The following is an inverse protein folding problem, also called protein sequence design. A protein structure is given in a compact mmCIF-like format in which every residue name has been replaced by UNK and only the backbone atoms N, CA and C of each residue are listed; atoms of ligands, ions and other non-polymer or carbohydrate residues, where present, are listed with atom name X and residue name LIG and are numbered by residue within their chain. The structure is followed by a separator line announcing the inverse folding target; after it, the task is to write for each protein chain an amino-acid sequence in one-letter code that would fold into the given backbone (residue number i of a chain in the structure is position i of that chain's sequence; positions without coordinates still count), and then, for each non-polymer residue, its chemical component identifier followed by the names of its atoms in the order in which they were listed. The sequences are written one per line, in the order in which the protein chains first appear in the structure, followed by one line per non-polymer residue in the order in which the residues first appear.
data_IF_657382683889
#
_entry.id   IF_657382683889
#
_cell.length_a   1.000
_cell.length_b   1.000
_cell.length_c   1.000
_cell.angle_alpha   90.00
_cell.angle_beta   90.00
_cell.angle_gamma   90.00
#
_symmetry.space_group_name_H-M   'P 1'
#
loop_
_entity.id
_entity.type
_entity.pdbx_description
1 polymer ?
#
# COMPACT_ATOMS: atom_id res chain seq x y z
N UNK A 1 7.70 12.59 20.54
CA UNK A 1 7.76 12.92 19.44
C UNK A 1 6.32 13.34 18.79
N UNK A 2 5.66 12.16 19.62
CA UNK A 2 4.26 12.50 19.05
C UNK A 2 3.50 14.12 19.97
N UNK A 3 4.05 14.72 20.72
CA UNK A 3 3.70 15.62 21.53
C UNK A 3 4.10 17.10 20.53
N UNK A 4 5.69 16.79 19.83
CA UNK A 4 6.64 17.64 19.15
C UNK A 4 5.70 17.81 17.94
N UNK A 5 4.87 16.91 16.97
CA UNK A 5 4.43 17.07 16.16
C UNK A 5 3.25 17.20 16.36
N UNK A 6 2.33 17.86 17.31
CA UNK A 6 1.07 18.29 17.53
C UNK A 6 1.36 19.72 17.74
N UNK A 7 2.60 19.90 18.53
CA UNK A 7 3.27 21.24 18.69
C UNK A 7 3.28 22.12 17.43
N UNK A 8 3.97 21.22 16.48
CA UNK A 8 4.37 21.66 14.79
C UNK A 8 3.44 22.22 14.31
N UNK A 9 2.33 20.96 14.38
CA UNK A 9 0.81 21.15 13.29
C UNK A 9 0.30 22.34 14.25
N UNK A 10 0.77 22.67 15.32
CA UNK A 10 -0.36 23.51 15.73
C UNK A 10 -2.48 22.56 16.04
N UNK A 11 -2.03 21.21 16.48
CA UNK A 11 -2.63 20.68 17.13
C UNK A 11 -2.58 19.85 18.46
N UNK A 12 -3.73 19.77 18.76
CA UNK A 12 -4.35 18.82 20.16
C UNK A 12 -4.00 17.09 19.97
N UNK A 13 -4.37 17.49 18.87
CA UNK A 13 -4.35 15.43 18.68
C UNK A 13 -4.21 15.16 17.14
N UNK A 14 -3.10 14.37 16.85
CA UNK A 14 -2.97 13.75 15.49
C UNK A 14 -4.13 13.10 14.58
N UNK A 15 -4.92 12.99 13.72
CA UNK A 15 -5.68 12.48 13.25
C UNK A 15 -5.60 11.21 13.18
N UNK A 16 -4.46 10.89 12.50
CA UNK A 16 -3.78 9.52 12.10
C UNK A 16 -2.10 9.43 12.43
N UNK A 17 -1.56 8.14 12.92
CA UNK A 17 -0.07 8.44 12.97
C UNK A 17 0.15 7.36 12.06
N UNK A 18 1.00 7.05 10.95
CA UNK A 18 1.29 5.80 10.69
C UNK A 18 3.03 5.22 11.15
N UNK A 19 2.86 4.02 11.49
CA UNK A 19 3.76 3.72 12.12
C UNK A 19 4.63 2.41 11.10
N UNK A 20 6.38 3.25 10.96
CA UNK A 20 6.91 2.17 9.66
C UNK A 20 8.11 1.71 10.25
N UNK A 21 8.08 0.26 10.55
CA UNK A 21 9.39 -0.56 10.84
C UNK A 21 9.95 -0.64 10.14
N UNK A 22 11.27 -0.78 9.68
CA UNK A 22 12.16 -0.91 8.74
C UNK A 22 12.82 -2.15 8.90
N UNK A 23 12.91 -3.01 10.18
CA UNK A 23 13.05 -4.13 10.11
C UNK A 23 12.41 -4.84 11.47
N UNK A 24 11.73 -5.45 11.40
CA UNK A 24 11.21 -7.08 13.03
C UNK A 24 12.30 -7.54 13.50
N UNK A 25 13.21 -7.38 13.02
CA UNK A 25 14.39 -8.17 14.01
C UNK A 25 14.98 -7.44 15.13
N UNK A 26 14.56 -6.38 15.62
CA UNK A 26 14.57 -6.00 16.60
C UNK A 26 13.35 -5.94 17.40
N UNK A 27 13.27 -6.61 18.52
CA UNK A 27 11.50 -6.27 19.41
C UNK A 27 10.55 -5.38 19.79
N UNK A 28 11.67 -4.17 19.67
CA UNK A 28 11.47 -2.64 20.18
C UNK A 28 10.84 -2.53 19.48
N UNK A 29 10.05 -2.37 17.82
CA UNK A 29 9.36 -2.17 17.14
C UNK A 29 8.15 -2.39 18.27
N UNK A 30 8.00 -3.37 18.82
CA UNK A 30 6.55 -3.82 19.34
C UNK A 30 6.30 -3.27 20.55
N UNK A 31 7.14 -2.57 21.62
CA UNK A 31 7.41 -1.84 22.79
C UNK A 31 6.53 -0.77 22.32
N UNK A 32 7.54 0.31 21.41
CA UNK A 32 7.07 1.02 20.60
C UNK A 32 5.17 1.07 20.41
N UNK A 33 5.59 -0.04 19.52
CA UNK A 33 3.12 0.34 19.41
C UNK A 33 2.76 0.09 20.44
N UNK A 34 2.78 -0.72 21.29
CA UNK A 34 2.26 -0.47 22.99
C UNK A 34 2.23 1.33 23.42
N UNK A 35 3.56 1.97 23.40
CA UNK A 35 3.45 3.31 23.56
C UNK A 35 2.67 4.23 22.73
N UNK A 36 2.52 3.75 21.36
CA UNK A 36 1.75 4.12 20.55
C UNK A 36 0.08 4.32 21.15
N UNK A 37 -0.58 2.84 21.32
CA UNK A 37 -1.26 2.48 21.99
C UNK A 37 -1.88 3.46 23.26
N UNK A 38 -0.71 3.62 24.14
CA UNK A 38 -1.25 4.54 25.28
C UNK A 38 -1.32 6.25 24.72
N UNK A 39 -0.34 6.40 24.20
CA UNK A 39 -0.64 7.81 23.37
C UNK A 39 -2.15 8.19 22.47
N UNK A 40 -2.83 7.17 21.90
CA UNK A 40 -4.14 7.30 21.59
C UNK A 40 -5.15 7.24 22.32
N UNK A 41 -4.76 6.45 23.68
CA UNK A 41 -5.88 6.50 24.65
C UNK A 41 -5.72 7.54 25.87
N UNK A 42 -4.72 7.90 25.54
CA UNK A 42 -4.37 9.65 26.20
C UNK A 42 -5.31 10.39 25.68
N UNK A 43 -5.51 10.43 24.18
CA UNK A 43 -6.10 11.16 22.97
C UNK A 43 -4.96 12.18 21.93
N UNK A 44 -3.91 11.73 22.17
CA UNK A 44 -3.09 12.66 21.69
C UNK A 44 -3.04 12.12 19.81
N UNK A 45 -3.41 10.98 19.58
CA UNK A 45 -3.39 10.02 18.64
C UNK A 45 -4.85 9.65 18.41
N UNK A 46 -5.82 9.83 17.21
CA UNK A 46 -7.04 9.26 17.21
C UNK A 46 -6.96 8.14 16.38
N UNK A 47 -6.65 8.26 15.88
CA UNK A 47 -5.94 6.54 14.53
C UNK A 47 -4.85 6.04 14.35
N UNK A 48 -4.21 4.98 14.84
CA UNK A 48 -2.85 4.40 14.65
C UNK A 48 -2.80 3.58 13.28
N UNK A 49 -1.56 3.58 12.73
CA UNK A 49 -2.09 2.88 11.20
C UNK A 49 -1.00 2.51 11.20
N UNK A 50 -0.86 1.26 10.32
CA UNK A 50 0.38 0.80 9.70
C UNK A 50 0.91 1.38 8.56
N UNK A 51 2.31 1.10 8.15
CA UNK A 51 3.20 0.81 6.73
C UNK A 51 3.91 -0.12 6.17
N UNK A 52 3.75 -1.15 5.25
CA UNK A 52 3.86 -2.26 4.87
C UNK A 52 4.19 -3.36 5.49
N UNK A 53 3.42 -3.53 7.00
CA UNK A 53 3.18 -4.64 7.98
C UNK A 53 2.90 -5.87 7.10
N UNK A 54 3.72 -6.91 7.27
CA UNK A 54 3.26 -8.14 6.50
C UNK A 54 1.97 -8.62 7.94
N UNK A 55 1.26 -9.63 7.40
CA UNK A 55 0.20 -10.67 7.74
C UNK A 55 0.50 -10.85 8.86
N UNK A 56 1.54 -11.32 9.52
CA UNK A 56 2.17 -12.24 10.43
C UNK A 56 2.16 -11.06 11.39
N UNK A 57 2.81 -9.79 11.22
CA UNK A 57 2.78 -8.72 12.22
C UNK A 57 1.75 -7.70 12.41
N UNK A 58 0.91 -7.82 11.40
CA UNK A 58 -0.35 -7.17 11.77
C UNK A 58 -1.43 -8.20 12.53
N UNK A 59 -1.59 -9.42 12.30
CA UNK A 59 -2.13 -10.47 13.24
C UNK A 59 -1.44 -9.85 14.40
N UNK A 60 0.08 -10.16 15.24
CA UNK A 60 0.58 -10.07 16.25
C UNK A 60 -0.31 -8.85 17.10
N UNK A 61 -0.04 -7.90 16.25
CA UNK A 61 -0.93 -6.40 16.96
C UNK A 61 -2.41 -5.95 17.28
N UNK A 62 -2.87 -6.52 15.92
CA UNK A 62 -4.27 -6.65 16.71
C UNK A 62 -5.01 -7.61 17.28
N UNK A 63 -4.28 -8.78 17.70
CA UNK A 63 -4.40 -9.60 18.66
C UNK A 63 -3.98 -9.32 20.03
N UNK A 64 -3.13 -8.54 20.32
CA UNK A 64 -2.23 -8.23 21.34
C UNK A 64 -2.97 -6.70 21.73
N UNK A 65 -4.23 -6.40 20.95
CA UNK A 65 -5.36 -5.47 21.13
C UNK A 65 -4.82 -4.27 20.77
N UNK A 66 -3.86 -3.94 20.03
CA UNK A 66 -3.74 -2.92 19.38
C UNK A 66 -4.62 -2.37 18.38
N UNK A 67 -5.28 -1.26 18.79
CA UNK A 67 -6.38 -0.64 17.68
C UNK A 67 -5.88 -0.06 16.49
N UNK A 68 -5.58 -1.14 15.21
CA UNK A 68 -5.36 -0.22 14.05
C UNK A 68 -6.36 -0.22 13.03
N UNK A 69 -6.71 0.97 12.74
CA UNK A 69 -7.28 2.09 11.67
C UNK A 69 -7.10 1.55 10.15
N UNK A 70 -5.69 1.39 9.88
CA UNK A 70 -5.19 0.99 8.25
C UNK A 70 -3.78 0.49 8.10
N UNK A 71 -3.66 -0.20 6.98
CA UNK A 71 -2.40 -0.49 6.84
C UNK A 71 -2.04 -0.05 5.40
N UNK A 72 -0.80 0.53 5.30
CA UNK A 72 -0.64 1.31 4.12
C UNK A 72 0.29 0.29 3.27
N UNK A 73 0.18 0.22 2.27
CA UNK A 73 0.75 -1.43 1.67
C UNK A 73 0.59 -1.35 -0.02
N UNK A 74 1.86 -2.19 -0.51
CA UNK A 74 1.58 -2.31 -2.11
C UNK A 74 0.43 -3.19 -2.56
N UNK A 75 -0.38 -2.75 -3.27
CA UNK A 75 -1.15 -3.43 -4.18
C UNK A 75 -1.80 -3.05 -5.28
N UNK A 76 -1.76 -3.72 -6.26
CA UNK A 76 -1.86 -3.08 -7.76
C UNK A 76 -2.10 -4.61 -8.60
N UNK A 77 -2.34 -4.82 -9.56
CA UNK A 77 -2.67 -5.87 -10.54
C UNK A 77 -1.42 -6.26 -10.56
N UNK A 78 -0.18 -6.27 -10.57
CA UNK A 78 1.23 -6.78 -10.63
C UNK A 78 1.63 -7.35 -9.21
N UNK A 79 1.37 -6.17 -8.02
CA UNK A 79 1.14 -7.05 -6.52
C UNK A 79 0.00 -7.76 -5.59
N UNK A 80 -0.49 -8.85 -6.11
CA UNK A 80 -1.57 -9.12 -5.21
C UNK A 80 -1.27 -9.26 -3.84
N UNK A 81 0.19 -9.21 -3.04
CA UNK A 81 0.28 -10.00 -1.99
C UNK A 81 -0.63 -8.97 -0.87
N UNK A 82 -1.20 -7.96 -1.25
CA UNK A 82 -2.13 -7.61 0.09
C UNK A 82 -3.44 -8.90 -0.03
N UNK A 83 -3.51 -9.17 -1.33
CA UNK A 83 -5.03 -10.27 -1.04
C UNK A 83 -5.08 -11.36 -0.59
N UNK A 84 -5.58 -12.13 -0.01
CA UNK A 84 -6.08 -13.47 0.20
C UNK A 84 -6.21 -13.04 1.75
N UNK A 85 -4.70 -13.62 2.53
CA UNK A 85 -4.63 -13.53 4.15
C UNK A 85 -4.97 -12.05 4.52
N UNK A 86 -3.98 -11.36 3.80
CA UNK A 86 -4.00 -10.16 4.78
C UNK A 86 -5.41 -9.30 4.65
N UNK A 87 -5.99 -9.38 3.40
CA UNK A 87 -7.81 -8.76 3.23
C UNK A 87 -8.30 -9.76 4.48
N UNK A 88 -8.32 -10.93 4.57
CA UNK A 88 -9.34 -11.50 5.29
C UNK A 88 -8.87 -11.16 6.63
N UNK A 89 -7.99 -10.91 7.28
CA UNK A 89 -7.32 -10.12 8.68
C UNK A 89 -7.67 -8.75 9.01
N UNK A 90 -7.78 -8.46 7.96
CA UNK A 90 -8.07 -6.92 7.44
C UNK A 90 -10.14 -6.69 7.88
N UNK A 91 -10.73 -7.59 7.67
CA UNK A 91 -11.68 -7.91 7.47
C UNK A 91 -12.31 -7.69 8.82
N UNK A 92 -11.95 -9.39 9.26
CA UNK A 92 -11.88 -9.53 10.69
C UNK A 92 -11.53 -8.48 11.76
N UNK A 93 -10.63 -7.76 11.67
CA UNK A 93 -10.39 -6.52 13.00
C UNK A 93 -11.11 -5.42 12.43
N UNK A 94 -11.57 -4.74 11.14
CA UNK A 94 -11.66 -3.88 11.05
C UNK A 94 -10.56 -2.93 10.64
N UNK A 95 -9.51 -3.36 9.95
CA UNK A 95 -8.52 -2.52 9.14
C UNK A 95 -8.70 -2.18 7.93
N UNK A 96 -8.86 -0.84 7.71
CA UNK A 96 -8.50 -0.54 6.23
C UNK A 96 -6.89 -0.66 5.09
N UNK A 97 -7.02 -1.19 4.01
CA UNK A 97 -6.21 -1.12 3.35
C UNK A 97 -5.94 0.26 2.37
N UNK A 98 -4.74 0.67 3.26
CA UNK A 98 -4.52 1.90 1.81
C UNK A 98 -3.49 1.70 1.22
N UNK A 99 -4.11 1.16 -0.52
CA UNK A 99 -3.15 0.76 -1.36
C UNK A 99 -2.23 1.81 -2.01
N UNK A 100 -1.36 1.55 -2.20
CA UNK A 100 -0.16 2.47 -3.54
C UNK A 100 0.53 1.52 -4.18
N UNK A 101 0.73 2.38 -4.72
CA UNK A 101 1.18 1.37 -6.82
C UNK A 101 0.29 1.13 -7.24
N UNK A 102 -0.73 1.56 -7.31
CA UNK A 102 -2.25 1.18 -8.18
C UNK A 102 -2.10 1.21 -9.31
N UNK A 103 -1.18 2.06 -9.99
CA UNK A 103 -0.66 2.45 -11.44
C UNK A 103 0.70 2.33 -11.71
N UNK A 104 1.60 1.43 -10.71
CA UNK A 104 2.60 0.27 -11.43
C UNK A 104 3.87 1.89 -11.41
N UNK A 105 3.72 3.02 -10.62
CA UNK A 105 4.57 4.19 -11.17
C UNK A 105 4.40 4.74 -12.47
N UNK A 106 3.27 4.55 -13.11
CA UNK A 106 2.93 4.88 -14.55
C UNK A 106 3.30 3.96 -15.47
N UNK A 107 3.09 3.22 -15.04
CA UNK A 107 3.19 1.64 -16.16
C UNK A 107 1.80 1.09 -16.69
N UNK A 108 1.21 1.04 -15.87
CA UNK A 108 -0.31 0.81 -16.18
C UNK A 108 -1.06 2.31 -16.65
N UNK A 109 -0.74 2.61 -18.00
CA UNK A 109 -1.43 3.43 -18.95
C UNK A 109 -1.18 3.29 -20.52
N UNK A 110 -1.61 4.07 -21.64
CA UNK A 110 -1.61 4.29 -22.91
C UNK A 110 -0.29 3.93 -23.17
N UNK A 111 0.85 4.76 -22.70
CA UNK A 111 1.58 5.35 -23.38
C UNK A 111 2.68 3.79 -23.28
N UNK A 112 2.02 2.91 -22.54
CA UNK A 112 3.03 1.99 -22.36
C UNK A 112 2.57 0.55 -23.47
N UNK A 113 1.07 0.57 -23.86
CA UNK A 113 0.46 0.07 -24.54
C UNK A 113 1.43 -0.54 -25.96
N UNK A 114 2.13 -1.73 -26.32
CA UNK A 114 2.99 -1.91 -27.29
C UNK A 114 4.04 -1.56 -27.31
N UNK A 115 4.69 -0.91 -26.44
CA UNK A 115 6.13 -0.28 -26.18
C UNK A 115 7.17 -1.31 -26.01
N UNK A 116 8.35 -0.70 -26.68
CA UNK A 116 9.20 -1.74 -26.23
C UNK A 116 9.68 -1.88 -24.81
N UNK A 117 10.30 -2.95 -24.94
CA UNK A 117 10.84 -3.12 -22.95
C UNK A 117 12.15 -1.59 -23.03
N UNK A 118 11.75 -0.68 -21.85
CA UNK A 118 12.58 -0.12 -21.13
C UNK A 118 13.70 -0.25 -20.42
N UNK A 119 15.12 -0.05 -20.89
CA UNK A 119 16.05 -0.35 -20.15
C UNK A 119 16.11 0.07 -19.15
N UNK A 120 16.87 -0.30 -17.89
CA UNK A 120 16.76 0.76 -16.57
C UNK A 120 17.55 2.01 -16.42
N UNK A 121 18.24 2.33 -17.02
CA UNK A 121 19.01 3.59 -16.77
C UNK A 121 18.19 4.39 -18.09
N UNK A 122 17.17 4.09 -19.11
CA UNK A 122 16.28 5.13 -19.61
C UNK A 122 14.99 5.12 -18.99
N UNK A 123 15.05 4.70 -17.63
CA UNK A 123 13.83 5.45 -16.41
C UNK A 123 14.41 6.25 -15.22
N UNK A 124 13.53 7.85 -15.44
CA UNK A 124 13.46 8.77 -15.19
C UNK A 124 13.79 9.10 -13.44
N UNK A 125 13.05 7.87 -12.58
CA UNK A 125 12.28 8.19 -11.51
C UNK A 125 12.75 6.67 -10.95
N UNK A 126 12.96 6.80 -9.73
CA UNK A 126 12.76 5.78 -8.49
C UNK A 126 12.20 4.98 -8.58
N UNK A 127 10.43 5.82 -8.72
CA UNK A 127 9.81 4.66 -9.38
C UNK A 127 9.10 4.16 -9.97
N UNK A 128 9.64 4.41 -10.93
CA UNK A 128 9.59 4.10 -12.56
C UNK A 128 10.51 2.60 -12.45
N UNK A 129 12.02 3.04 -11.90
CA UNK A 129 13.04 1.88 -11.66
C UNK A 129 12.34 0.21 -10.62
N UNK A 130 11.67 0.84 -9.52
CA UNK A 130 11.39 0.22 -8.22
C UNK A 130 9.75 -0.95 -9.15
N UNK A 131 9.13 -0.48 -9.98
CA UNK A 131 7.75 -0.67 -10.81
C UNK A 131 8.44 -1.78 -11.67
N UNK A 132 9.54 -1.25 -12.13
CA UNK A 132 10.13 -2.36 -13.64
C UNK A 132 10.59 -3.53 -12.99
N UNK A 133 11.13 -3.60 -11.69
CA UNK A 133 11.81 -4.47 -11.31
C UNK A 133 10.49 -5.75 -11.01
N UNK A 134 9.11 -4.75 -9.89
CA UNK A 134 7.79 -5.51 -9.77
C UNK A 134 7.38 -6.20 -11.11
N UNK A 135 7.55 -5.86 -12.50
CA UNK A 135 7.50 -6.52 -13.54
C UNK A 135 8.27 -7.51 -13.95
N UNK A 136 9.44 -7.36 -13.97
CA UNK A 136 10.17 -8.45 -13.88
C UNK A 136 9.91 -9.61 -13.30
N UNK A 137 9.62 -9.66 -11.67
CA UNK A 137 9.28 -10.58 -10.96
C UNK A 137 7.95 -10.95 -11.11
N UNK A 138 7.07 -10.37 -11.59
CA UNK A 138 5.76 -10.81 -12.46
C UNK A 138 5.92 -11.42 -13.63
N UNK A 139 6.93 -11.75 -14.30
CA UNK A 139 7.07 -12.70 -15.40
C UNK A 139 7.53 -12.05 -16.67
N UNK A 140 8.13 -10.47 -16.22
CA UNK A 140 8.53 -9.72 -17.57
C UNK A 140 7.96 -9.31 -18.39
N UNK A 141 8.11 -8.48 -19.28
CA UNK A 141 7.82 -7.32 -19.83
C UNK A 141 6.87 -7.96 -20.61
N UNK A 142 7.21 -8.58 -21.50
CA UNK A 142 5.70 -9.56 -22.27
C UNK A 142 4.71 -10.00 -21.66
N UNK A 143 4.58 -10.53 -20.72
CA UNK A 143 3.34 -10.74 -19.65
C UNK A 143 2.82 -9.96 -18.88
N UNK A 144 3.62 -8.80 -19.06
CA UNK A 144 3.42 -7.34 -18.26
C UNK A 144 2.62 -6.98 -19.69
N UNK A 145 3.01 -6.74 -20.78
CA UNK A 145 1.92 -6.24 -21.96
C UNK A 145 0.62 -6.97 -22.06
N UNK A 146 0.63 -8.26 -22.16
CA UNK A 146 -0.66 -8.82 -22.12
C UNK A 146 -1.55 -8.69 -21.19
N UNK A 147 -1.06 -8.25 -19.74
CA UNK A 147 -1.86 -7.96 -18.84
C UNK A 147 -2.38 -6.13 -19.11
N UNK A 148 -1.35 -5.35 -19.68
CA UNK A 148 -1.55 -4.27 -20.49
C UNK A 148 -2.61 -4.28 -20.68
N UNK A 149 -2.41 -5.07 -21.86
CA UNK A 149 -3.33 -4.92 -23.48
C UNK A 149 -5.24 -5.49 -22.69
N UNK A 150 -5.11 -6.32 -21.79
CA UNK A 150 -6.25 -6.70 -21.18
C UNK A 150 -7.26 -5.46 -20.88
N UNK A 151 -6.18 -5.06 -19.59
CA UNK A 151 -6.43 -3.58 -19.18
C UNK A 151 -7.05 -2.67 -20.28
N UNK A 152 -6.70 -2.28 -20.63
CA UNK A 152 -6.63 -1.43 -22.24
C UNK A 152 -7.83 -1.79 -22.56
N UNK A 153 -8.39 -2.74 -22.90
CA UNK A 153 -9.49 -3.59 -23.53
C UNK A 153 -10.83 -3.44 -22.83
N UNK A 154 -10.71 -3.46 -21.63
CA UNK A 154 -11.48 -3.11 -20.72
C UNK A 154 -11.60 -1.38 -20.94
N UNK A 155 -10.49 -0.75 -20.34
CA UNK A 155 -10.85 1.06 -20.59
C UNK A 155 -11.60 1.33 -21.69
N UNK A 156 -11.60 0.70 -22.82
CA UNK A 156 -11.83 1.01 -24.34
C UNK A 156 -13.53 0.81 -23.73
N UNK A 157 -13.76 -0.33 -23.76
CA UNK A 157 -15.30 -0.51 -23.68
C UNK A 157 -15.94 0.06 -22.54
N UNK A 158 -15.27 0.77 -21.38
CA UNK A 158 -15.76 1.44 -20.30
C UNK A 158 -16.03 3.26 -20.61
N UNK A 159 -14.96 3.00 -22.19
CA UNK A 159 -14.72 4.52 -22.01
C UNK A 159 -13.78 5.36 -21.14
N UNK A 160 -12.99 4.62 -20.31
CA UNK A 160 -12.50 5.14 -19.03
C UNK A 160 -10.53 5.33 -20.16
N UNK A 161 -9.76 5.51 -18.82
CA UNK A 161 -8.11 5.31 -19.07
C UNK A 161 -7.73 3.97 -18.37
N UNK A 162 -6.57 3.10 -18.77
CA UNK A 162 -5.68 2.16 -18.22
C UNK A 162 -5.80 2.50 -17.12
N UNK A 163 -5.30 3.46 -16.39
CA UNK A 163 -4.86 3.74 -15.24
C UNK A 163 -5.98 3.62 -14.27
N UNK A 164 -7.35 4.37 -14.97
CA UNK A 164 -8.72 4.64 -14.28
C UNK A 164 -9.18 2.81 -13.80
N UNK A 165 -8.81 2.18 -15.00
CA UNK A 165 -9.72 0.64 -14.73
C UNK A 165 -8.30 0.33 -13.87
N UNK A 166 -7.28 0.14 -13.62
CA UNK A 166 -6.08 -0.44 -12.70
C UNK A 166 -6.54 0.32 -11.31
N UNK A 167 -7.08 1.65 -10.88
CA UNK A 167 -7.28 2.08 -9.71
C UNK A 167 -8.49 1.82 -9.28
N UNK A 168 -9.86 1.38 -10.07
CA UNK A 168 -10.95 0.89 -9.76
C UNK A 168 -11.07 -0.53 -9.23
N UNK A 169 -10.20 -1.07 -9.92
CA UNK A 169 -9.45 -2.59 -9.73
C UNK A 169 -9.69 -2.99 -8.45
N UNK A 170 -8.82 -2.06 -7.70
CA UNK A 170 -8.37 -1.79 -6.88
C UNK A 170 -9.24 -1.25 -5.53
N UNK A 171 -9.63 -0.45 -5.51
CA UNK A 171 -10.66 0.43 -4.66
C UNK A 171 -11.50 -0.60 -4.98
N UNK A 172 -12.15 -1.76 -5.51
CA UNK A 172 -13.31 -1.99 -5.61
C UNK A 172 -12.88 -3.72 -4.40
N UNK A 173 -11.80 -4.13 -4.53
CA UNK A 173 -11.07 -5.07 -3.37
C UNK A 173 -11.45 -4.89 -2.18
N UNK A 174 -12.21 -6.48 -1.23
CA UNK A 174 -12.20 -6.24 -0.13
C UNK A 174 -11.39 -5.45 0.87
N UNK A 175 -11.38 -4.88 1.58
CA UNK A 175 -11.08 -3.85 2.61
C UNK A 175 -9.98 -2.69 2.36
N UNK A 176 -9.80 -2.30 1.06
CA UNK A 176 -9.49 -1.22 0.34
C UNK A 176 -10.60 -0.23 0.49
#
# INVERSE_FOLDING_TARGET
AVELACERMGRQQLDLLQFHAWSYADPGWLDCMFELQALKDEGLIRHLSLTNTDTVHLRMLVESGIEIASNQVSYSLLDQRASGAMTKLCLEHGVHLLAFGTVAGGFFTERWLGAPEPAMDELETWSKMKYKRFIDAAGGWQKFQSVLSTVADVAARLNASVANVACRHILDAPAV
#
